data_IF_511535807507
#
_entry.id   IF_511535807507
#
_cell.length_a   1.000
_cell.length_b   1.000
_cell.length_c   1.000
_cell.angle_alpha   90.00
_cell.angle_beta   90.00
_cell.angle_gamma   90.00
#
_symmetry.space_group_name_H-M   'P 1'
#
loop_
_entity.id
_entity.type
_entity.pdbx_description
1 polymer ?
#
# COMPACT_ATOMS: atom_id res chain seq x y z
N UNK A 1 -3.12 2.44 -9.23
CA UNK A 1 -2.79 3.91 -9.65
C UNK A 1 -1.49 4.73 -9.23
N UNK A 2 -1.45 4.93 -8.22
CA UNK A 2 0.17 5.73 -7.22
C UNK A 2 1.02 5.16 -8.15
N UNK A 3 1.74 3.75 -8.43
CA UNK A 3 2.69 3.46 -9.16
C UNK A 3 2.52 4.36 -10.49
N UNK A 4 1.43 4.68 -11.67
CA UNK A 4 1.75 5.12 -12.66
C UNK A 4 2.47 6.19 -13.00
N UNK A 5 2.70 7.04 -11.61
CA UNK A 5 3.50 8.35 -11.65
C UNK A 5 4.83 7.94 -10.89
N UNK A 6 5.36 6.63 -10.99
CA UNK A 6 6.36 6.78 -10.62
C UNK A 6 7.42 6.35 -11.67
N UNK A 7 8.59 7.39 -11.82
CA UNK A 7 9.28 7.41 -13.02
C UNK A 7 10.34 6.18 -13.31
N UNK A 8 10.17 4.93 -12.56
CA UNK A 8 11.15 3.92 -12.30
C UNK A 8 10.32 2.87 -12.45
N UNK A 9 8.56 3.25 -13.34
CA UNK A 9 8.04 1.77 -13.17
C UNK A 9 7.56 2.14 -15.23
N UNK A 10 8.04 1.60 -16.28
CA UNK A 10 7.27 1.68 -16.99
C UNK A 10 5.95 1.06 -17.72
N UNK A 11 5.69 -0.02 -17.13
CA UNK A 11 4.16 0.14 -17.03
C UNK A 11 3.30 -0.16 -15.72
N UNK A 12 2.33 -0.63 -15.73
CA UNK A 12 1.18 -0.50 -14.44
C UNK A 12 0.00 -1.42 -15.07
N UNK A 13 -0.11 -2.79 -15.08
CA UNK A 13 -1.21 -3.43 -15.22
C UNK A 13 -2.04 -3.66 -14.32
N UNK A 14 -2.94 -3.55 -14.32
CA UNK A 14 -3.97 -3.49 -13.16
C UNK A 14 -5.00 -4.97 -12.96
N UNK A 15 -4.70 -5.35 -12.16
CA UNK A 15 -5.19 -6.96 -11.70
C UNK A 15 -6.15 -6.00 -10.87
N UNK A 16 -7.70 -6.64 -11.34
CA UNK A 16 -9.08 -6.38 -10.92
C UNK A 16 -9.89 -7.45 -9.88
N UNK A 17 -8.73 -8.03 -9.58
CA UNK A 17 -9.14 -9.32 -8.83
C UNK A 17 -10.15 -9.61 -8.65
N UNK A 18 -10.31 -10.21 -9.99
CA UNK A 18 -12.11 -11.06 -10.23
C UNK A 18 -11.80 -12.54 -9.57
N UNK A 19 -13.02 -13.22 -9.51
CA UNK A 19 -12.91 -14.37 -8.89
C UNK A 19 -11.99 -15.65 -9.40
N UNK A 20 -11.20 -16.41 -8.68
CA UNK A 20 -10.35 -17.34 -9.70
C UNK A 20 -10.71 -18.33 -10.76
N UNK A 21 -11.81 -18.35 -10.85
CA UNK A 21 -13.36 -19.26 -12.09
C UNK A 21 -13.50 -18.28 -13.02
N UNK A 22 -12.83 -17.15 -13.34
CA UNK A 22 -13.35 -15.77 -14.32
C UNK A 22 -12.54 -16.40 -15.44
N UNK A 23 -12.64 -17.67 -16.16
CA UNK A 23 -11.99 -17.56 -17.05
C UNK A 23 -11.67 -16.28 -18.33
N UNK A 24 -12.49 -16.09 -18.79
CA UNK A 24 -12.41 -14.93 -19.59
C UNK A 24 -11.88 -13.65 -19.18
N UNK A 25 -11.96 -13.32 -17.81
CA UNK A 25 -10.89 -12.67 -17.21
C UNK A 25 -9.75 -13.13 -16.96
N UNK A 26 -9.25 -14.07 -16.42
CA UNK A 26 -7.98 -15.08 -16.77
C UNK A 26 -7.02 -14.79 -18.28
N UNK A 27 -8.01 -15.26 -19.14
CA UNK A 27 -7.43 -15.37 -20.59
C UNK A 27 -6.98 -13.80 -21.04
N UNK A 28 -7.91 -12.47 -20.78
CA UNK A 28 -7.35 -11.01 -21.06
C UNK A 28 -6.02 -11.02 -20.87
N UNK A 29 -5.86 -11.23 -18.74
CA UNK A 29 -4.93 -10.88 -18.04
C UNK A 29 -3.81 -11.85 -18.51
N UNK A 30 -3.71 -12.76 -18.89
CA UNK A 30 -2.78 -13.30 -19.37
C UNK A 30 -1.99 -13.44 -21.08
N UNK A 31 -3.23 -12.99 -21.76
CA UNK A 31 -2.89 -12.19 -23.18
C UNK A 31 -1.91 -10.92 -22.91
N UNK A 32 -2.67 -9.93 -21.49
CA UNK A 32 -1.72 -8.57 -21.87
C UNK A 32 -0.43 -8.77 -21.13
N UNK A 33 -0.24 -9.96 -19.96
CA UNK A 33 0.69 -10.28 -19.50
C UNK A 33 2.18 -11.03 -20.60
N UNK A 34 1.07 -11.95 -21.82
CA UNK A 34 2.44 -12.46 -22.94
C UNK A 34 2.88 -11.48 -23.86
N UNK A 35 2.49 -9.92 -24.17
CA UNK A 35 2.74 -9.05 -24.48
C UNK A 35 4.52 -8.59 -24.21
N UNK A 36 5.06 -9.23 -22.74
CA UNK A 36 5.61 -8.50 -22.23
C UNK A 36 6.74 -9.70 -22.48
N UNK A 37 7.85 -9.67 -22.16
CA UNK A 37 8.93 -10.59 -21.83
C UNK A 37 10.04 -10.43 -20.92
N UNK A 38 9.24 -11.22 -19.73
CA UNK A 38 9.62 -11.06 -18.34
C UNK A 38 11.05 -11.53 -18.13
N UNK A 39 11.54 -10.80 -17.94
CA UNK A 39 13.42 -12.06 -17.72
C UNK A 39 13.42 -12.14 -16.43
N UNK A 40 12.66 -11.61 -15.47
CA UNK A 40 12.27 -12.00 -13.83
C UNK A 40 11.33 -11.48 -13.12
N UNK A 41 10.57 -12.50 -12.25
CA UNK A 41 9.38 -12.09 -11.50
C UNK A 41 9.46 -12.06 -10.04
N UNK A 42 9.28 -10.88 -9.48
CA UNK A 42 9.43 -10.95 -7.98
C UNK A 42 8.01 -10.62 -7.19
N UNK A 43 7.37 -11.31 -6.55
CA UNK A 43 6.01 -11.62 -6.04
C UNK A 43 6.29 -11.29 -4.44
N UNK A 44 6.01 -10.19 -4.08
CA UNK A 44 6.48 -9.39 -3.16
C UNK A 44 4.94 -9.43 -2.33
N UNK A 45 3.83 -9.73 -3.17
CA UNK A 45 2.56 -10.17 -2.12
C UNK A 45 2.45 -11.41 -1.29
N UNK A 46 3.12 -12.71 -2.21
CA UNK A 46 3.31 -13.82 -1.75
C UNK A 46 1.78 -14.96 -1.55
N UNK A 47 1.17 -14.71 -1.92
CA UNK A 47 -0.19 -14.30 -2.05
C UNK A 47 -0.75 -15.91 -2.71
N UNK A 48 -1.77 -16.61 -1.56
CA UNK A 48 -2.38 -17.75 -2.72
C UNK A 48 -2.78 -17.15 -4.21
N UNK A 49 -3.33 -15.96 -4.29
CA UNK A 49 -3.18 -15.43 -5.66
C UNK A 49 -2.51 -15.48 -7.37
N UNK A 50 -1.04 -15.03 -6.18
CA UNK A 50 -0.28 -14.50 -6.77
C UNK A 50 0.61 -16.41 -7.30
N UNK A 51 0.07 -17.12 -6.50
CA UNK A 51 1.37 -18.68 -6.49
C UNK A 51 -0.05 -19.30 -7.75
N UNK A 52 -1.18 -18.83 -7.90
CA UNK A 52 -1.91 -19.43 -8.91
C UNK A 52 -1.78 -18.77 -9.87
N UNK A 53 -1.75 -17.10 -9.93
CA UNK A 53 -1.19 -16.79 -11.36
C UNK A 53 0.05 -17.11 -12.13
N UNK A 54 1.16 -17.67 -10.76
CA UNK A 54 2.59 -18.28 -11.26
C UNK A 54 2.39 -19.50 -11.63
N UNK A 55 1.39 -20.34 -11.53
CA UNK A 55 1.23 -21.79 -12.52
C UNK A 55 0.07 -21.59 -13.45
N UNK A 56 -0.50 -20.53 -14.15
CA UNK A 56 -1.86 -20.15 -14.64
C UNK A 56 -1.24 -19.49 -15.92
N UNK A 57 -0.40 -17.82 -15.81
CA UNK A 57 -0.55 -16.84 -16.04
C UNK A 57 0.94 -17.19 -16.82
N UNK A 58 1.97 -17.87 -16.37
CA UNK A 58 3.25 -17.47 -16.97
C UNK A 58 3.87 -18.44 -17.80
N UNK A 59 4.71 -18.53 -18.12
CA UNK A 59 5.85 -19.19 -18.97
C UNK A 59 6.11 -20.07 -18.31
N UNK A 60 6.88 -21.29 -18.45
CA UNK A 60 7.82 -21.86 -17.62
C UNK A 60 9.13 -21.26 -17.42
N UNK A 61 9.90 -20.40 -18.74
CA UNK A 61 11.00 -19.45 -18.25
C UNK A 61 10.98 -18.56 -17.12
N UNK A 62 9.57 -18.23 -17.00
CA UNK A 62 9.29 -17.31 -15.99
C UNK A 62 8.66 -17.60 -14.85
N UNK A 63 8.70 -19.30 -14.64
CA UNK A 63 8.28 -19.45 -13.20
C UNK A 63 10.05 -20.38 -12.92
N UNK A 64 10.74 -20.33 -13.10
CA UNK A 64 12.12 -20.81 -12.90
C UNK A 64 12.80 -19.49 -12.71
N UNK A 65 12.16 -18.08 -12.98
CA UNK A 65 12.86 -17.31 -12.27
C UNK A 65 12.09 -16.56 -11.42
N UNK A 66 11.33 -17.18 -11.14
CA UNK A 66 9.90 -16.55 -9.72
C UNK A 66 10.89 -16.24 -8.30
N UNK A 67 10.59 -14.90 -8.13
CA UNK A 67 11.18 -14.92 -6.96
C UNK A 67 10.03 -15.24 -5.71
N UNK A 68 9.80 -15.52 -4.78
CA UNK A 68 9.03 -15.29 -3.68
C UNK A 68 9.50 -15.69 -2.41
N UNK A 69 8.55 -15.54 -1.35
CA UNK A 69 9.15 -16.18 -0.15
C UNK A 69 9.45 -17.83 -0.40
N UNK A 70 8.96 -18.48 -0.76
CA UNK A 70 8.75 -20.38 -1.03
C UNK A 70 9.74 -20.53 -1.91
N UNK A 71 10.27 -19.24 -3.03
CA UNK A 71 11.70 -19.88 -3.65
C UNK A 71 12.75 -19.32 -3.47
N UNK A 72 12.75 -18.19 -2.68
CA UNK A 72 14.12 -17.50 -2.04
C UNK A 72 14.38 -17.69 -0.66
N UNK A 73 13.74 -18.28 -0.12
CA UNK A 73 14.26 -19.20 1.53
C UNK A 73 14.96 -19.89 1.59
N UNK A 74 16.12 -19.93 1.95
CA UNK A 74 17.13 -21.15 2.08
C UNK A 74 16.56 -22.28 2.90
N UNK A 75 17.09 -23.38 2.29
CA UNK A 75 16.55 -24.15 3.18
C UNK A 75 16.31 -24.59 4.55
N UNK A 76 17.30 -23.84 5.33
CA UNK A 76 17.53 -24.00 6.87
C UNK A 76 16.96 -22.72 7.38
N UNK A 77 16.02 -21.98 6.95
CA UNK A 77 15.98 -20.75 7.14
C UNK A 77 14.18 -21.06 7.89
N UNK A 78 14.03 -20.52 9.40
CA UNK A 78 12.69 -21.14 9.48
C UNK A 78 11.82 -20.56 9.24
N UNK A 79 10.60 -20.67 7.91
CA UNK A 79 9.72 -19.76 7.38
C UNK A 79 8.79 -18.89 8.55
N UNK A 80 8.25 -19.79 9.40
CA UNK A 80 7.62 -19.01 10.56
C UNK A 80 8.31 -18.04 11.34
N UNK A 81 9.66 -18.08 11.75
CA UNK A 81 9.97 -16.66 12.13
C UNK A 81 10.45 -16.13 10.72
N UNK A 82 10.51 -16.17 9.75
CA UNK A 82 10.61 -15.36 8.67
C UNK A 82 9.24 -14.67 8.54
N UNK A 83 8.05 -15.02 8.59
CA UNK A 83 6.64 -14.73 8.30
C UNK A 83 6.10 -13.87 9.75
N UNK A 84 7.10 -13.91 10.86
CA UNK A 84 6.58 -13.25 11.59
C UNK A 84 7.55 -11.94 12.07
N UNK A 85 8.66 -11.29 10.93
CA UNK A 85 9.44 -10.47 10.89
C UNK A 85 8.92 -9.06 9.85
N UNK A 86 9.72 -8.17 10.26
CA UNK A 86 8.31 -6.93 9.75
C UNK A 86 8.53 -6.90 8.01
N UNK A 87 7.08 -6.51 6.93
CA UNK A 87 6.96 -6.81 5.99
C UNK A 87 8.47 -6.23 5.29
N UNK A 88 8.75 -5.29 5.51
CA UNK A 88 10.16 -4.05 5.11
C UNK A 88 10.97 -5.24 5.05
N UNK A 89 11.73 -5.91 5.86
CA UNK A 89 12.27 -7.00 6.13
C UNK A 89 12.52 -7.86 5.65
N UNK A 90 11.22 -8.46 5.21
CA UNK A 90 10.95 -9.61 4.17
C UNK A 90 11.00 -9.38 3.11
N UNK A 91 10.81 -8.07 2.41
CA UNK A 91 10.78 -7.95 1.19
C UNK A 91 12.66 -7.41 1.01
N UNK A 92 13.11 -7.40 2.01
CA UNK A 92 14.73 -6.39 1.24
C UNK A 92 15.58 -7.82 1.47
N UNK A 93 15.47 -8.82 2.36
CA UNK A 93 16.06 -10.46 2.46
C UNK A 93 15.98 -11.05 1.00
N UNK A 94 14.38 -10.89 0.97
CA UNK A 94 13.48 -11.54 -0.85
C UNK A 94 14.66 -11.49 -2.15
N UNK A 95 14.71 -9.68 -2.05
CA UNK A 95 14.95 -8.83 -3.18
C UNK A 95 16.68 -9.68 -3.31
N UNK A 96 17.77 -9.56 -2.01
CA UNK A 96 18.89 -9.86 -1.90
C UNK A 96 19.50 -11.52 -1.85
N UNK A 97 18.48 -12.37 -2.07
CA UNK A 97 19.04 -13.88 -2.25
C UNK A 97 18.85 -13.38 -3.44
N UNK A 98 17.52 -12.46 -4.05
CA UNK A 98 17.16 -12.52 -5.89
C UNK A 98 18.78 -12.24 -6.49
N UNK A 99 19.87 -11.66 -5.80
CA UNK A 99 20.62 -10.83 -6.42
C UNK A 99 20.31 -9.69 -6.77
N UNK A 100 19.96 -8.86 -5.95
CA UNK A 100 19.22 -7.29 -6.14
C UNK A 100 20.12 -6.70 -4.91
N UNK A 101 20.98 -5.69 -5.37
CA UNK A 101 21.24 -4.81 -4.16
C UNK A 101 20.05 -3.95 -4.06
N UNK A 102 19.48 -3.86 -2.48
CA UNK A 102 18.37 -3.17 -2.46
C UNK A 102 18.98 -1.72 -0.98
N UNK A 103 19.34 -1.01 -1.59
CA UNK A 103 19.55 0.25 -0.50
C UNK A 103 18.33 1.11 -0.05
N UNK A 104 17.10 1.21 -0.56
CA UNK A 104 15.84 1.84 0.01
C UNK A 104 14.73 1.22 0.22
N UNK A 105 15.18 -0.14 0.73
CA UNK A 105 13.83 -1.14 0.66
C UNK A 105 13.47 -1.18 2.54
N UNK A 106 14.47 -0.90 3.27
CA UNK A 106 13.71 -0.56 4.85
C UNK A 106 13.62 0.84 4.97
N UNK A 107 13.67 1.85 3.98
CA UNK A 107 13.60 3.61 3.64
C UNK A 107 13.27 3.92 2.86
N UNK A 108 11.48 3.41 2.23
CA UNK A 108 11.53 3.18 0.62
C UNK A 108 10.90 4.94 0.87
N UNK A 109 11.46 5.85 -0.35
CA UNK A 109 11.09 7.10 -1.07
C UNK A 109 9.88 7.30 -1.94
N UNK A 110 9.02 8.02 -0.87
CA UNK A 110 7.53 8.21 -2.15
C UNK A 110 7.36 9.55 -2.65
N UNK A 111 8.53 10.22 -2.92
CA UNK A 111 8.55 11.89 -3.15
C UNK A 111 8.37 12.22 -4.58
N UNK A 112 8.52 11.06 -5.40
CA UNK A 112 7.41 10.81 -7.23
C UNK A 112 6.00 10.65 -6.89
N UNK A 113 5.68 10.42 -5.83
CA UNK A 113 3.85 10.67 -5.55
C UNK A 113 3.17 11.52 -4.75
N UNK A 114 4.07 12.61 -4.04
CA UNK A 114 3.66 13.62 -3.40
C UNK A 114 3.40 14.56 -4.75
N UNK A 115 2.49 15.44 -4.34
CA UNK A 115 1.23 16.14 -4.87
C UNK A 115 1.38 17.47 -4.85
N UNK A 116 1.29 18.91 -4.81
CA UNK A 116 1.14 19.70 -4.23
C UNK A 116 -0.21 20.39 -3.80
N UNK A 117 0.12 20.24 -2.43
CA UNK A 117 -1.08 20.55 -1.43
C UNK A 117 -1.73 21.95 -0.94
N UNK A 118 -1.12 22.68 -1.64
CA UNK A 118 -0.88 24.44 -1.46
C UNK A 118 -2.81 24.89 -1.02
N UNK A 119 -3.52 24.36 -2.02
CA UNK A 119 -5.05 24.60 -2.10
C UNK A 119 -5.44 23.76 -0.81
N UNK A 120 -5.56 23.12 -0.22
CA UNK A 120 -5.76 22.10 0.76
C UNK A 120 -5.57 23.13 2.07
N UNK A 121 -3.71 23.39 1.89
CA UNK A 121 -3.74 24.37 2.60
C UNK A 121 -3.95 26.08 3.13
N UNK A 122 -4.56 26.28 1.76
CA UNK A 122 -5.13 27.61 1.75
C UNK A 122 -6.61 27.47 2.80
N UNK A 123 -7.35 26.42 1.91
CA UNK A 123 -8.71 26.59 2.22
C UNK A 123 -8.74 25.79 3.66
N UNK A 124 -8.10 25.14 4.10
CA UNK A 124 -8.04 25.06 5.96
C UNK A 124 -7.49 25.65 6.66
N UNK A 125 -6.69 26.57 6.04
CA UNK A 125 -5.47 27.20 6.89
C UNK A 125 -3.94 26.29 7.82
N UNK A 126 -3.91 25.70 7.11
CA UNK A 126 -2.99 24.75 7.55
C UNK A 126 -1.37 25.30 7.61
N UNK A 127 -0.63 25.78 8.66
CA UNK A 127 0.23 26.24 8.92
C UNK A 127 0.85 25.21 9.56
N UNK A 128 0.49 24.93 10.89
CA UNK A 128 1.18 23.64 11.69
C UNK A 128 -0.11 22.87 11.91
N UNK A 129 0.04 21.50 11.91
CA UNK A 129 -1.06 20.59 11.68
C UNK A 129 -0.37 19.11 12.32
N UNK A 130 -1.25 18.32 12.87
CA UNK A 130 -0.84 17.04 13.36
C UNK A 130 -1.65 16.10 12.62
N UNK A 131 -1.62 15.23 11.39
CA UNK A 131 -2.59 14.53 10.78
C UNK A 131 -2.83 13.06 11.58
N UNK A 132 -4.31 12.81 11.55
CA UNK A 132 -4.16 11.26 12.16
C UNK A 132 -5.08 10.38 11.40
N UNK A 133 -5.13 9.02 11.21
CA UNK A 133 -5.58 8.32 10.70
C UNK A 133 -6.36 7.36 11.40
N UNK A 134 -7.44 7.89 12.02
CA UNK A 134 -8.18 7.03 13.04
C UNK A 134 -9.05 5.75 12.16
N UNK A 135 -8.71 5.65 11.09
CA UNK A 135 -9.95 4.56 10.36
C UNK A 135 -9.05 2.96 9.74
N UNK A 136 -9.94 2.34 9.76
CA UNK A 136 -9.50 1.06 9.27
C UNK A 136 -10.27 0.15 8.21
N UNK A 137 -9.97 -0.69 7.69
CA UNK A 137 -10.94 -1.13 6.45
C UNK A 137 -11.66 -2.39 7.75
N UNK A 138 -13.15 -2.01 7.10
CA UNK A 138 -13.99 -2.96 8.07
C UNK A 138 -13.59 -4.15 8.48
N UNK A 139 -12.99 -5.34 7.46
CA UNK A 139 -12.81 -6.23 8.02
C UNK A 139 -11.48 -6.59 9.24
N UNK A 140 -11.34 -5.14 9.88
CA UNK A 140 -9.83 -5.15 10.52
C UNK A 140 -10.25 -4.20 11.75
N UNK A 141 -11.75 -3.90 11.82
CA UNK A 141 -12.18 -3.06 12.97
C UNK A 141 -11.41 -3.13 14.23
N UNK A 142 -11.09 -4.69 14.83
CA UNK A 142 -10.46 -4.71 15.74
C UNK A 142 -9.06 -3.94 15.87
N UNK A 143 -8.30 -3.37 14.35
CA UNK A 143 -7.05 -2.35 15.00
C UNK A 143 -7.77 -1.55 15.06
N UNK A 144 -8.91 -0.90 15.29
CA UNK A 144 -9.17 1.18 15.49
C UNK A 144 -9.14 0.91 16.80
N UNK A 145 -7.85 1.68 16.88
CA UNK A 145 -6.88 2.46 18.20
C UNK A 145 -8.55 2.66 18.79
N UNK A 146 -9.21 2.66 19.80
CA UNK A 146 -10.52 3.44 20.53
C UNK A 146 -10.49 5.11 21.31
N UNK A 147 -8.94 5.18 21.94
CA UNK A 147 -8.80 6.74 22.18
C UNK A 147 -8.05 7.65 21.28
N UNK A 148 -9.18 7.84 19.96
CA UNK A 148 -8.62 8.70 19.24
C UNK A 148 -8.96 9.67 19.92
N UNK A 149 -10.59 10.09 20.21
CA UNK A 149 -11.05 11.49 21.02
C UNK A 149 -10.40 11.69 22.27
N UNK A 150 -9.50 11.23 22.97
CA UNK A 150 -8.94 10.99 24.07
C UNK A 150 -7.48 11.16 23.29
N UNK A 151 -6.77 11.20 22.61
CA UNK A 151 -5.46 11.77 21.69
C UNK A 151 -6.09 13.31 21.47
N UNK A 152 -7.49 13.67 20.57
CA UNK A 152 -7.20 14.51 20.22
C UNK A 152 -7.54 15.65 21.26
N UNK A 153 -7.78 15.66 22.26
CA UNK A 153 -8.34 16.70 23.48
C UNK A 153 -7.05 16.70 24.18
N UNK A 154 -5.74 15.63 24.04
CA UNK A 154 -4.93 16.34 24.81
C UNK A 154 -3.26 16.99 23.99
N UNK A 155 -3.80 16.34 22.54
CA UNK A 155 -3.23 17.15 21.80
C UNK A 155 -3.36 18.68 22.11
N UNK A 156 -5.06 19.10 21.67
CA UNK A 156 -5.61 20.27 21.69
C UNK A 156 -5.13 20.91 23.44
N UNK A 157 -4.96 20.59 24.31
CA UNK A 157 -5.22 20.63 25.76
C UNK A 157 -3.37 21.07 25.76
N UNK A 158 -2.84 20.35 25.13
CA UNK A 158 -0.57 20.53 25.38
C UNK A 158 -0.25 21.75 24.24
N UNK A 159 -0.65 21.93 23.40
CA UNK A 159 -0.67 22.67 22.17
C UNK A 159 -1.49 23.70 21.72
N UNK A 160 -2.59 24.14 22.42
CA UNK A 160 -3.64 24.81 21.96
C UNK A 160 -3.69 25.01 20.49
N UNK A 161 -3.47 26.12 20.12
CA UNK A 161 -4.20 26.73 18.84
C UNK A 161 -2.99 26.46 17.98
N UNK A 162 -1.70 25.94 18.37
CA UNK A 162 -0.26 26.08 17.25
C UNK A 162 -0.83 25.07 16.74
N UNK A 163 -1.34 24.24 16.92
CA UNK A 163 -0.94 22.87 15.73
C UNK A 163 -2.75 22.65 15.64
N UNK A 164 -3.13 22.70 14.67
CA UNK A 164 -4.87 21.67 13.94
C UNK A 164 -4.27 20.27 13.58
N UNK A 165 -5.45 19.63 14.59
CA UNK A 165 -5.96 18.22 14.59
C UNK A 165 -6.33 18.30 13.21
N UNK A 166 -6.20 17.28 11.78
CA UNK A 166 -6.65 17.02 10.83
C UNK A 166 -7.13 15.42 11.21
N UNK A 167 -7.96 15.00 10.07
CA UNK A 167 -7.83 13.64 9.61
C UNK A 167 -7.89 13.72 8.10
N UNK A 168 -7.99 12.60 7.35
CA UNK A 168 -8.02 12.53 5.93
C UNK A 168 -8.90 11.31 5.80
N UNK A 169 -10.08 11.10 5.97
CA UNK A 169 -10.73 10.08 5.82
C UNK A 169 -10.79 9.72 4.32
N UNK A 170 -11.30 8.42 3.73
CA UNK A 170 -11.48 7.58 2.93
C UNK A 170 -13.08 7.82 3.02
N UNK A 171 -13.85 7.40 1.10
CA UNK A 171 -15.14 7.56 0.87
C UNK A 171 -16.01 7.08 1.76
N UNK A 172 -16.18 6.32 2.78
CA UNK A 172 -16.91 5.62 3.27
C UNK A 172 -16.39 5.58 5.17
N UNK A 173 -15.74 6.70 5.61
CA UNK A 173 -14.98 7.04 6.37
C UNK A 173 -15.62 8.43 7.12
N UNK A 174 -16.23 9.31 5.93
CA UNK A 174 -16.10 10.68 6.09
C UNK A 174 -17.22 10.76 7.48
N UNK A 175 -18.03 10.26 7.39
CA UNK A 175 -19.47 10.33 8.43
C UNK A 175 -18.89 10.16 9.85
N UNK A 176 -17.91 9.32 9.94
CA UNK A 176 -17.22 9.28 11.19
C UNK A 176 -15.86 9.98 11.41
N UNK A 177 -15.84 10.46 10.38
CA UNK A 177 -14.13 11.25 10.39
C UNK A 177 -14.84 12.33 11.36
N UNK A 178 -16.19 13.41 10.83
CA UNK A 178 -17.21 14.65 11.36
C UNK A 178 -17.49 14.15 13.08
N UNK A 179 -17.64 12.80 13.43
CA UNK A 179 -17.59 12.67 14.88
C UNK A 179 -16.57 12.99 15.76
N UNK A 180 -15.48 13.08 15.56
CA UNK A 180 -13.75 13.79 16.03
C UNK A 180 -13.69 14.91 15.77
N UNK A 181 -13.52 15.55 17.24
CA UNK A 181 -12.96 16.99 17.03
C UNK A 181 -12.06 17.36 16.58
N UNK A 182 -11.85 16.86 15.29
CA UNK A 182 -10.87 17.46 13.97
C UNK A 182 -11.20 17.84 12.79
N UNK A 183 -10.30 18.59 12.25
CA UNK A 183 -10.87 18.84 10.85
C UNK A 183 -10.63 17.61 9.80
N UNK A 184 -11.97 17.35 8.71
CA UNK A 184 -11.78 16.64 8.49
C UNK A 184 -11.47 17.03 6.82
N UNK A 185 -9.93 16.47 6.29
CA UNK A 185 -9.73 17.09 4.81
C UNK A 185 -10.68 16.35 3.88
N UNK A 186 -11.26 17.42 3.11
CA UNK A 186 -11.76 16.97 2.37
C UNK A 186 -11.68 17.74 0.64
N UNK A 187 -11.87 16.89 -0.66
CA UNK A 187 -11.81 17.92 -1.64
C UNK A 187 -13.46 17.88 -2.15
N UNK A 188 -13.90 19.14 -1.78
CA UNK A 188 -15.26 19.18 -2.61
C UNK A 188 -16.13 18.09 -1.45
N UNK A 189 -16.22 17.95 0.00
CA UNK A 189 -16.71 17.20 0.61
C UNK A 189 -16.82 15.47 0.11
N UNK A 190 -15.84 15.70 -0.78
CA UNK A 190 -15.33 13.87 -1.12
C UNK A 190 -13.77 13.71 -0.12
N UNK A 191 -13.65 12.27 0.04
CA UNK A 191 -12.37 12.13 0.04
C UNK A 191 -11.48 12.08 -0.32
N UNK A 192 -10.31 12.61 -0.31
CA UNK A 192 -9.60 13.17 -1.14
C UNK A 192 -8.91 11.71 -2.10
N UNK A 193 -8.42 12.43 -3.26
CA UNK A 193 -7.79 11.60 -4.47
C UNK A 193 -6.88 11.31 -3.92
N UNK A 194 -6.36 10.26 -3.95
CA UNK A 194 -4.69 9.87 -4.06
C UNK A 194 -4.41 9.15 -5.25
N UNK A 195 -5.10 9.92 -6.63
CA UNK A 195 -4.28 9.33 -7.55
C UNK A 195 -3.26 10.10 -8.54
#
# INVERSE_FOLDING_TARGET
ELFKKNPFVNKVILDKRLPKYNLIYLYFLMRELKKYNFLRVFDLQNSSRTSFYKNILFSKANKDNWSSTKTTLPANINKEKFDKDTVLNRFDYQLKESGLNTINTLKPNFSWACSEINEIKSKYDLQKYILLFPFCSPHLSHKKWPYYDELIRLIKDKFGSEYKVITAPGPNEIDDARKFDAISVLDNDKALNLS
#
